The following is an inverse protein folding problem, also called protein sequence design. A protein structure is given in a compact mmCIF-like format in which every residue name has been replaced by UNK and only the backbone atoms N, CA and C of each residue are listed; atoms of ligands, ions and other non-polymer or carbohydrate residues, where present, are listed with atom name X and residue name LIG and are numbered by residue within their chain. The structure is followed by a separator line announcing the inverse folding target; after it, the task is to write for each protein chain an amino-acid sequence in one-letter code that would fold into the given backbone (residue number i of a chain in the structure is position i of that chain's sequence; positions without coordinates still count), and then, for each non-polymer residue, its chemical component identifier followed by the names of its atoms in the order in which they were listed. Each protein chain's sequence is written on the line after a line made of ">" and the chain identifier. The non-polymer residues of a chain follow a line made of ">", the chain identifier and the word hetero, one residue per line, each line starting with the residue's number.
data_IF_946640237818
#
_entry.id   IF_946640237818
#
_cell.length_a   1.000
_cell.length_b   1.000
_cell.length_c   1.000
_cell.angle_alpha   90.00
_cell.angle_beta   90.00
_cell.angle_gamma   90.00
#
_symmetry.space_group_name_H-M   'P 1'
#
loop_
_entity.id
_entity.type
_entity.pdbx_description
1 polymer ?
#
# COMPACT_ATOMS: atom_id res chain seq x y z
N UNK A 1 -16.29 0.62 -11.14
CA UNK A 1 -15.96 2.17 -10.51
C UNK A 1 -16.92 1.88 -9.36
N UNK A 2 -16.33 1.77 -8.19
CA UNK A 2 -16.36 1.33 -6.80
C UNK A 2 -16.51 2.51 -5.74
N UNK A 3 -17.94 2.76 -4.76
CA UNK A 3 -17.89 4.23 -3.68
C UNK A 3 -17.70 3.31 -2.72
N UNK A 4 -16.63 2.71 -2.01
CA UNK A 4 -17.08 2.47 -0.53
C UNK A 4 -16.48 3.84 0.20
N UNK A 5 -17.40 3.48 1.50
CA UNK A 5 -16.75 4.55 2.55
C UNK A 5 -15.90 4.27 3.33
N UNK A 6 -15.61 5.13 3.58
CA UNK A 6 -13.73 5.05 4.39
C UNK A 6 -14.16 4.34 6.09
N UNK A 7 -13.30 3.50 6.12
CA UNK A 7 -13.15 3.45 7.93
C UNK A 7 -14.21 4.16 8.50
N UNK A 8 -13.49 5.53 8.85
CA UNK A 8 -13.81 6.89 10.09
C UNK A 8 -15.38 7.13 9.65
N UNK A 9 -15.53 6.45 8.60
CA UNK A 9 -17.20 7.25 8.68
C UNK A 9 -18.27 6.12 8.83
N UNK A 10 -17.53 4.67 8.64
CA UNK A 10 -18.51 3.43 8.73
C UNK A 10 -18.49 3.62 10.61
N UNK A 11 -16.90 3.72 11.39
CA UNK A 11 -16.80 3.91 12.39
C UNK A 11 -17.66 4.52 13.56
N UNK A 12 -17.63 6.01 12.88
CA UNK A 12 -18.35 7.08 13.68
C UNK A 12 -19.35 7.20 13.57
N UNK A 13 -20.41 6.66 12.21
CA UNK A 13 -21.39 6.64 12.19
C UNK A 13 -22.34 5.34 13.11
N UNK A 14 -21.73 4.27 12.80
CA UNK A 14 -22.15 2.94 13.28
C UNK A 14 -21.73 1.99 14.92
N UNK A 15 -20.40 2.53 15.41
CA UNK A 15 -19.66 1.72 15.94
C UNK A 15 -19.51 3.25 17.39
N UNK A 16 -18.32 3.85 17.15
CA UNK A 16 -18.06 4.96 17.85
C UNK A 16 -17.56 5.63 17.42
N UNK A 17 -18.66 7.25 18.02
CA UNK A 17 -18.62 8.38 17.38
C UNK A 17 -17.65 9.37 17.74
N UNK A 18 -16.51 8.84 18.62
CA UNK A 18 -15.19 9.77 18.97
C UNK A 18 -13.65 8.92 18.72
N UNK A 19 -13.90 7.79 18.13
CA UNK A 19 -12.96 6.90 17.50
C UNK A 19 -12.09 8.41 16.60
N UNK A 20 -10.85 8.24 16.32
CA UNK A 20 -9.97 9.08 15.40
C UNK A 20 -9.02 8.20 14.81
N UNK A 21 -8.51 9.09 13.93
CA UNK A 21 -7.48 8.05 12.71
C UNK A 21 -5.87 8.57 13.35
N UNK A 22 -4.98 8.09 12.91
CA UNK A 22 -3.81 8.05 12.89
C UNK A 22 -2.85 8.98 12.22
N UNK A 23 -3.72 9.00 10.59
CA UNK A 23 -3.39 9.73 9.60
C UNK A 23 -4.60 10.36 9.07
N UNK A 24 -4.85 11.37 8.53
CA UNK A 24 -5.82 11.94 7.69
C UNK A 24 -6.61 11.08 6.25
N UNK A 25 -7.71 10.75 6.14
CA UNK A 25 -8.47 10.20 5.27
C UNK A 25 -8.24 11.35 4.30
N UNK A 26 -8.31 10.68 2.59
CA UNK A 26 -7.87 11.58 1.39
C UNK A 26 -9.01 11.34 1.22
N UNK A 27 -9.44 12.68 0.11
CA UNK A 27 -10.82 12.86 -0.71
C UNK A 27 -11.26 12.05 -1.45
N UNK A 28 -11.29 10.74 -1.74
CA UNK A 28 -11.43 9.66 -2.55
C UNK A 28 -12.43 8.17 -2.17
N UNK A 29 -12.98 7.45 -3.01
CA UNK A 29 -13.27 6.26 -2.54
C UNK A 29 -12.56 5.16 -1.68
N UNK A 30 -12.73 4.30 -1.16
CA UNK A 30 -11.97 3.38 0.05
C UNK A 30 -10.91 2.63 -0.55
N UNK A 31 -11.59 1.85 -1.75
CA UNK A 31 -11.69 0.91 -2.51
C UNK A 31 -11.07 1.16 -4.07
N UNK A 32 -10.28 0.44 -4.38
CA UNK A 32 -9.10 -0.34 -3.89
C UNK A 32 -8.04 0.66 -3.19
N UNK A 33 -7.41 -0.01 -2.71
CA UNK A 33 -6.20 0.84 -1.62
C UNK A 33 -5.15 1.23 -3.19
N UNK A 34 -4.88 2.12 -3.92
CA UNK A 34 -4.25 2.95 -5.11
C UNK A 34 -2.70 2.80 -4.25
N UNK A 35 -2.27 3.18 -2.69
CA UNK A 35 -0.74 2.93 -1.88
C UNK A 35 -0.84 1.06 -2.72
N UNK A 36 -1.13 0.60 -2.19
CA UNK A 36 -0.88 -0.95 -1.73
C UNK A 36 -1.15 -1.52 -3.72
N UNK A 37 -1.35 -0.72 -4.36
CA UNK A 37 -1.51 -1.68 -6.17
C UNK A 37 -0.45 -0.73 -6.34
N UNK A 38 -0.35 0.84 -6.01
CA UNK A 38 1.25 1.07 -6.90
C UNK A 38 2.62 0.74 -6.41
N UNK A 39 2.73 0.21 -5.01
CA UNK A 39 3.82 -0.09 -4.14
C UNK A 39 4.16 -2.20 -4.79
N UNK A 40 3.38 -2.66 -4.75
CA UNK A 40 3.05 -3.64 -5.35
C UNK A 40 3.43 -3.97 -6.92
N UNK A 41 2.78 -2.96 -7.38
CA UNK A 41 3.70 -2.49 -8.93
C UNK A 41 4.60 -2.91 -8.75
N UNK A 42 5.40 -1.61 -7.88
CA UNK A 42 6.69 -0.86 -7.92
C UNK A 42 7.81 -2.08 -7.81
N UNK A 43 7.41 -3.19 -6.43
CA UNK A 43 8.17 -3.93 -6.04
C UNK A 43 8.03 -5.10 -7.41
N UNK A 44 7.45 -5.18 -7.88
CA UNK A 44 7.13 -6.27 -9.01
C UNK A 44 8.19 -6.03 -9.83
N UNK A 45 8.06 -4.57 -10.85
CA UNK A 45 8.83 -4.27 -11.74
C UNK A 45 10.30 -4.46 -11.15
N UNK A 46 10.76 -3.85 -9.48
CA UNK A 46 11.69 -3.93 -9.23
C UNK A 46 12.73 -4.82 -9.19
N UNK A 47 11.78 -5.93 -8.34
CA UNK A 47 12.27 -7.71 -8.58
C UNK A 47 12.53 -8.08 -9.88
N UNK A 48 11.82 -7.45 -11.15
CA UNK A 48 12.25 -8.26 -12.45
C UNK A 48 13.19 -8.02 -12.99
N UNK A 49 13.54 -6.48 -12.38
CA UNK A 49 15.23 -5.63 -12.78
C UNK A 49 15.95 -6.73 -12.00
N UNK A 50 16.17 -6.63 -10.68
CA UNK A 50 17.79 -6.67 -10.17
C UNK A 50 17.65 -7.81 -9.02
N UNK A 51 15.96 -8.66 -9.67
CA UNK A 51 16.12 -10.09 -8.68
C UNK A 51 15.51 -10.02 -7.16
N UNK A 52 15.02 -10.99 -7.25
CA UNK A 52 14.37 -10.90 -5.87
C UNK A 52 15.38 -11.70 -4.78
N UNK A 53 15.19 -10.80 -3.68
CA UNK A 53 15.66 -10.94 -2.35
C UNK A 53 16.98 -9.92 -2.02
N UNK A 54 16.74 -8.89 -3.29
CA UNK A 54 17.49 -7.69 -2.92
C UNK A 54 17.50 -6.92 -1.96
N UNK A 55 18.41 -6.91 -0.98
CA UNK A 55 18.51 -6.09 0.14
C UNK A 55 18.91 -5.10 0.03
N UNK A 56 18.22 -4.10 0.87
CA UNK A 56 18.54 -2.26 0.84
C UNK A 56 18.47 -1.87 2.09
N UNK A 57 18.67 -0.81 2.17
CA UNK A 57 18.13 0.69 3.38
C UNK A 57 17.41 1.73 2.64
N UNK A 58 16.46 1.25 2.20
CA UNK A 58 15.40 3.06 2.63
C UNK A 58 15.95 3.79 3.70
N UNK A 59 16.00 5.31 2.99
CA UNK A 59 16.66 6.14 2.94
C UNK A 59 16.12 7.40 2.85
N UNK A 60 14.68 7.03 2.34
CA UNK A 60 14.13 8.20 1.14
C UNK A 60 13.53 9.24 2.32
N UNK A 61 13.00 8.65 3.42
CA UNK A 61 11.92 9.24 4.68
C UNK A 61 13.14 10.09 5.50
N UNK A 62 14.51 10.11 5.61
CA UNK A 62 15.33 10.79 6.06
C UNK A 62 15.21 12.47 6.43
N UNK A 63 15.25 13.04 4.94
CA UNK A 63 15.02 14.36 4.85
C UNK A 63 13.62 14.88 6.02
N UNK A 64 12.40 14.13 5.95
CA UNK A 64 11.32 14.18 6.01
C UNK A 64 11.25 13.98 7.80
N UNK A 65 12.62 13.43 8.46
CA UNK A 65 12.84 13.03 9.92
C UNK A 65 12.83 11.75 10.17
N UNK A 66 12.29 10.96 9.54
CA UNK A 66 11.98 9.51 10.12
C UNK A 66 13.29 8.85 9.83
N UNK A 67 13.57 8.17 10.84
CA UNK A 67 14.49 7.10 9.93
C UNK A 67 14.98 5.64 9.01
N UNK A 68 15.71 5.74 8.98
CA UNK A 68 15.67 4.60 7.74
C UNK A 68 15.44 3.45 8.08
N UNK A 69 15.37 2.57 7.12
CA UNK A 69 15.08 1.49 7.19
C UNK A 69 15.37 0.15 6.72
N UNK A 70 15.73 -0.74 7.07
CA UNK A 70 16.07 -2.03 6.10
C UNK A 70 15.30 -2.90 6.07
N UNK A 71 15.10 -3.38 4.29
CA UNK A 71 14.67 -4.16 3.75
C UNK A 71 14.85 -5.48 3.24
N UNK A 72 14.60 -6.90 3.17
CA UNK A 72 15.32 -7.90 2.40
C UNK A 72 14.85 -8.40 1.02
N UNK A 73 13.80 -7.49 0.62
CA UNK A 73 13.19 -7.71 -0.67
C UNK A 73 12.58 -6.44 -0.77
N UNK A 74 11.92 -6.15 -2.13
CA UNK A 74 11.39 -4.94 -2.45
C UNK A 74 9.72 -5.40 -1.85
N UNK A 75 9.28 -6.69 -2.02
CA UNK A 75 8.17 -7.10 -1.80
C UNK A 75 8.05 -6.92 -0.06
N UNK A 76 8.94 -6.94 0.79
CA UNK A 76 9.05 -6.94 2.20
C UNK A 76 8.49 -4.97 2.42
N UNK A 77 9.03 -4.73 1.66
CA UNK A 77 8.97 -2.97 1.68
C UNK A 77 7.50 -2.97 1.19
N UNK A 78 7.38 -3.29 0.34
CA UNK A 78 5.75 -3.17 -0.50
C UNK A 78 4.63 -3.17 0.54
N UNK A 79 4.94 -4.62 1.29
CA UNK A 79 3.99 -5.25 2.21
C UNK A 79 4.02 -4.49 3.36
N UNK A 80 5.00 -4.14 3.54
CA UNK A 80 5.04 -2.94 4.84
C UNK A 80 4.26 -2.21 4.76
N UNK A 81 4.82 -1.37 3.83
CA UNK A 81 3.97 -0.14 3.12
C UNK A 81 2.24 -0.13 2.88
N UNK A 82 2.04 -1.26 2.92
CA UNK A 82 1.02 -1.38 2.03
C UNK A 82 -0.54 -1.99 3.58
N UNK A 83 0.06 -2.78 4.65
CA UNK A 83 -0.06 -2.38 5.69
C UNK A 83 -0.33 -1.58 6.74
N UNK A 84 0.49 -0.56 6.58
CA UNK A 84 0.43 0.48 7.38
C UNK A 84 -0.46 1.71 6.90
N UNK A 85 -1.32 0.94 5.90
CA UNK A 85 -3.14 1.77 5.40
C UNK A 85 -3.36 1.37 6.57
N UNK A 86 -3.99 0.28 6.77
CA UNK A 86 -4.44 -0.60 8.11
C UNK A 86 -4.05 0.56 9.64
N UNK A 87 -3.05 0.36 9.92
CA UNK A 87 -2.41 0.84 10.96
C UNK A 87 -2.76 2.42 11.02
N UNK A 88 -3.08 2.71 9.67
CA UNK A 88 -3.28 4.37 9.87
C UNK A 88 -4.82 4.59 9.56
N UNK A 89 -6.02 3.63 9.98
CA UNK A 89 -6.93 3.46 9.94
C UNK A 89 -7.93 3.97 8.74
N UNK A 90 -7.45 4.06 7.52
CA UNK A 90 -7.47 4.77 6.47
C UNK A 90 -8.12 3.45 5.10
N UNK A 91 -7.91 2.19 5.45
CA UNK A 91 -7.75 1.26 4.64
C UNK A 91 -8.56 -0.60 4.99
N UNK A 92 -9.42 -0.56 4.68
CA UNK A 92 -9.70 -1.97 5.58
C UNK A 92 -8.92 -3.19 4.68
N UNK A 93 -8.68 -4.44 5.29
CA UNK A 93 -8.15 -5.48 4.93
C UNK A 93 -7.77 -5.76 3.48
N UNK A 94 -9.10 -6.13 2.68
CA UNK A 94 -9.40 -6.61 1.74
C UNK A 94 -8.99 -5.35 0.66
N UNK A 95 -9.24 -4.29 0.74
CA UNK A 95 -8.85 -3.63 -0.04
C UNK A 95 -7.45 -3.30 -0.09
N UNK A 96 -6.46 -3.25 0.69
CA UNK A 96 -5.51 -3.70 0.74
C UNK A 96 -4.69 -4.54 -0.10
N UNK A 97 -5.38 -5.92 0.38
CA UNK A 97 -4.48 -7.27 -0.40
C UNK A 97 -5.45 -7.22 -1.56
N UNK A 98 -6.30 -7.06 -1.96
CA UNK A 98 -7.22 -6.50 -3.39
C UNK A 98 -6.01 -5.73 -4.44
N UNK A 99 -5.79 -4.95 -3.84
CA UNK A 99 -4.92 -3.64 -4.00
C UNK A 99 -3.43 -4.24 -4.56
N UNK A 100 -2.67 -4.86 -3.81
CA UNK A 100 -1.71 -5.64 -3.92
C UNK A 100 -1.75 -6.46 -5.03
N UNK A 101 -2.69 -7.38 -4.66
CA UNK A 101 -2.82 -8.63 -5.81
C UNK A 101 -3.23 -7.83 -7.39
N UNK A 102 -3.81 -6.50 -7.45
CA UNK A 102 -4.25 -6.65 -8.85
C UNK A 102 -2.46 -5.19 -9.44
N UNK A 103 -1.65 -4.86 -8.30
CA UNK A 103 -0.61 -4.35 -8.47
C UNK A 103 0.52 -5.22 -9.37
N UNK A 104 0.38 -6.57 -8.34
CA UNK A 104 1.26 -7.94 -9.38
C UNK A 104 0.92 -8.41 -10.47
N UNK A 105 -0.77 -8.23 -10.70
CA UNK A 105 -1.03 -9.07 -11.83
C UNK A 105 -1.14 -7.82 -13.11
N UNK A 106 -1.29 -6.92 -12.74
CA UNK A 106 -1.25 -5.63 -14.18
C UNK A 106 0.54 -5.77 -14.50
N UNK A 107 1.63 -5.26 -13.45
CA UNK A 107 2.74 -5.33 -13.89
C UNK A 107 3.18 -6.96 -14.47
N UNK A 108 2.49 -7.74 -14.15
CA UNK A 108 3.13 -9.56 -14.79
C UNK A 108 2.58 -9.33 -16.11
N UNK A 109 1.03 -8.68 -16.83
CA UNK A 109 0.59 -8.67 -17.85
C UNK A 109 1.40 -7.77 -18.87
N UNK A 110 1.87 -6.58 -18.39
CA UNK A 110 2.55 -5.89 -19.30
C UNK A 110 4.06 -6.50 -19.54
N UNK A 111 4.73 -6.67 -18.31
CA UNK A 111 6.04 -7.47 -18.78
C UNK A 111 6.14 -9.00 -19.64
N UNK A 112 4.72 -9.75 -19.54
CA UNK A 112 4.29 -10.42 -20.43
C UNK A 112 4.22 -10.04 -22.21
N UNK A 113 4.07 -8.91 -22.46
CA UNK A 113 4.00 -8.04 -23.52
C UNK A 113 4.73 -7.32 -24.26
N UNK A 114 6.29 -7.43 -23.09
CA UNK A 114 7.85 -6.71 -23.60
C UNK A 114 8.67 -7.63 -24.12
N UNK A 115 8.12 -8.31 -24.24
CA UNK A 115 9.24 -9.48 -25.14
C UNK A 115 9.23 -9.54 -26.74
#
# INVERSE_FOLDING_TARGET
>A
MHNYVQPETFINQYIDKVWGLLIQTFPFPEYLSGHSGAYSSAATVLTQMVGDNYKFVDSAEVPFGRPARTYKSFYEASDAASISRLYGGIHFMPSIENGKDQGRKIVKFILSKLD
#
